data_IF_466867126666
#
_entry.id   IF_466867126666
#
_cell.length_a   1.000
_cell.length_b   1.000
_cell.length_c   1.000
_cell.angle_alpha   90.00
_cell.angle_beta   90.00
_cell.angle_gamma   90.00
#
_symmetry.space_group_name_H-M   'P 1'
#
loop_
_entity.id
_entity.type
_entity.pdbx_description
1 polymer ?
#
# COMPACT_ATOMS: atom_id res chain seq x y z
N UNK A 1 10.63 18.53 -8.73
CA UNK A 1 11.80 17.37 -8.12
C UNK A 1 11.14 16.26 -8.20
N UNK A 2 12.08 15.50 -9.23
CA UNK A 2 12.08 13.94 -9.16
C UNK A 2 12.33 13.26 -8.05
N UNK A 3 12.42 12.08 -7.76
CA UNK A 3 12.49 10.75 -6.85
C UNK A 3 13.89 10.76 -6.91
N UNK A 4 14.72 10.57 -8.11
CA UNK A 4 16.05 11.05 -8.08
C UNK A 4 16.89 11.97 -8.17
N UNK A 5 16.63 13.29 -8.52
CA UNK A 5 17.27 14.30 -8.06
C UNK A 5 16.81 14.96 -6.60
N UNK A 6 16.03 14.23 -5.96
CA UNK A 6 15.68 14.44 -4.63
C UNK A 6 17.05 13.99 -3.82
N UNK A 7 17.26 12.71 -3.97
CA UNK A 7 18.65 12.27 -3.56
C UNK A 7 19.64 13.04 -3.50
N UNK A 8 19.84 13.60 -4.23
CA UNK A 8 21.08 15.26 -3.84
C UNK A 8 20.82 16.37 -3.59
N UNK A 9 19.47 16.56 -2.78
CA UNK A 9 19.02 18.26 -2.26
C UNK A 9 19.46 17.89 -0.76
N UNK A 10 20.55 18.83 -0.02
CA UNK A 10 21.18 18.70 1.01
C UNK A 10 19.49 18.93 1.87
N UNK A 11 18.77 19.74 1.42
CA UNK A 11 17.69 20.47 2.23
C UNK A 11 16.77 19.49 3.02
N UNK A 12 16.59 18.19 1.95
CA UNK A 12 16.15 16.95 2.26
C UNK A 12 16.25 16.00 3.53
N UNK A 13 17.81 16.17 3.80
CA UNK A 13 18.44 15.49 4.67
C UNK A 13 17.95 15.47 6.01
N UNK A 14 16.73 16.11 6.87
CA UNK A 14 16.11 16.57 7.68
C UNK A 14 14.96 15.50 7.82
N UNK A 15 14.54 15.66 6.58
CA UNK A 15 13.35 14.54 6.10
C UNK A 15 13.79 13.38 6.05
N UNK A 16 14.93 13.12 5.50
CA UNK A 16 15.20 11.69 5.57
C UNK A 16 16.05 10.69 7.09
N UNK A 17 16.20 11.92 7.71
CA UNK A 17 16.30 11.27 9.05
C UNK A 17 15.37 10.85 9.74
N UNK A 18 14.19 12.04 9.75
CA UNK A 18 12.65 12.51 10.32
C UNK A 18 12.36 10.99 9.65
N UNK A 19 12.39 10.25 8.93
CA UNK A 19 11.48 9.55 7.98
C UNK A 19 12.15 8.09 8.39
N UNK A 20 13.75 8.06 8.95
CA UNK A 20 14.40 6.57 8.81
C UNK A 20 13.96 6.26 10.65
N UNK A 21 13.79 7.59 11.37
CA UNK A 21 13.50 7.75 12.31
C UNK A 21 11.86 6.58 13.15
N UNK A 22 10.95 7.59 12.51
CA UNK A 22 9.81 7.43 12.17
C UNK A 22 9.66 5.60 12.00
N UNK A 23 9.62 5.27 11.01
CA UNK A 23 9.84 3.72 10.21
C UNK A 23 10.32 3.21 11.71
N UNK A 24 11.63 3.10 11.88
CA UNK A 24 12.50 2.54 13.03
C UNK A 24 11.21 2.17 14.04
N UNK A 25 10.88 3.19 14.56
CA UNK A 25 9.64 3.46 15.71
C UNK A 25 8.54 1.93 15.44
N UNK A 26 7.91 2.44 14.20
CA UNK A 26 6.79 1.63 13.92
C UNK A 26 6.88 0.14 13.99
N UNK A 27 8.03 0.06 13.22
CA UNK A 27 8.79 -1.60 12.83
C UNK A 27 8.84 -1.75 14.56
N UNK A 28 9.54 -1.11 15.24
CA UNK A 28 9.55 -2.05 16.96
C UNK A 28 7.94 -2.22 17.53
N UNK A 29 7.06 -1.37 17.20
CA UNK A 29 5.50 -1.38 17.87
C UNK A 29 4.88 -2.79 16.85
N UNK A 30 6.16 -3.26 15.82
CA UNK A 30 5.07 -4.47 14.88
C UNK A 30 4.93 -4.04 13.58
N UNK A 31 5.00 -2.97 13.41
CA UNK A 31 4.84 -2.60 11.88
C UNK A 31 5.00 -3.34 11.08
N UNK A 32 4.66 -3.49 9.62
CA UNK A 32 5.25 -4.79 8.94
C UNK A 32 5.57 -3.63 7.57
N UNK A 33 6.63 -3.91 6.83
CA UNK A 33 7.63 -3.31 5.77
C UNK A 33 7.05 -4.34 4.75
N UNK A 34 6.15 -3.98 3.91
CA UNK A 34 5.95 -5.05 2.20
C UNK A 34 6.87 -4.26 1.41
N UNK A 35 8.03 -4.27 0.75
CA UNK A 35 8.77 -3.80 -0.37
C UNK A 35 8.59 -4.61 -1.44
N UNK A 36 7.54 -4.65 -2.58
CA UNK A 36 7.18 -5.25 -3.41
C UNK A 36 7.74 -4.31 -4.81
N UNK A 37 8.61 -5.23 -5.86
CA UNK A 37 8.75 -4.40 -7.04
C UNK A 37 7.29 -3.69 -7.16
N UNK A 38 7.49 -2.61 -7.83
CA UNK A 38 5.83 -1.73 -8.29
C UNK A 38 6.08 -1.19 -9.88
N UNK A 39 5.18 -0.97 -10.81
CA UNK A 39 4.94 -0.34 -11.51
C UNK A 39 4.00 0.00 -12.09
N UNK A 40 4.13 1.44 -12.95
CA UNK A 40 3.24 2.20 -13.45
C UNK A 40 2.66 1.49 -15.08
N UNK A 41 1.37 1.55 -15.10
CA UNK A 41 1.17 1.22 -16.39
C UNK A 41 0.93 2.59 -17.11
N UNK A 42 1.05 2.66 -17.91
CA UNK A 42 1.08 3.99 -19.19
C UNK A 42 -0.05 3.50 -20.27
N UNK A 43 -0.88 4.28 -20.34
CA UNK A 43 -1.67 4.10 -22.09
C UNK A 43 -0.87 5.57 -23.15
N UNK A 44 -0.22 4.92 -24.00
CA UNK A 44 -0.30 5.76 -25.51
C UNK A 44 -0.55 5.71 -26.34
N UNK A 45 -1.99 5.97 -26.81
CA UNK A 45 -2.51 5.35 -27.87
C UNK A 45 -3.38 4.40 -27.11
N UNK A 46 -3.41 3.17 -28.27
CA UNK A 46 -3.75 2.26 -28.38
C UNK A 46 -2.69 0.93 -27.64
N UNK A 47 -1.71 1.79 -26.80
CA UNK A 47 -0.53 0.48 -26.73
C UNK A 47 -0.18 1.21 -24.98
N UNK A 48 -0.25 -0.33 -23.61
CA UNK A 48 0.27 -0.29 -22.89
C UNK A 48 1.98 -0.54 -22.96
N UNK A 49 1.91 0.92 -21.99
CA UNK A 49 3.34 0.55 -21.95
C UNK A 49 3.28 0.41 -19.86
N UNK A 50 4.36 -0.59 -19.88
CA UNK A 50 4.84 -0.96 -18.14
C UNK A 50 6.25 -0.44 -17.67
N UNK A 51 5.90 0.25 -16.96
CA UNK A 51 7.25 0.99 -16.46
C UNK A 51 7.53 0.82 -15.11
N UNK A 52 8.51 -0.31 -14.99
CA UNK A 52 9.01 -0.17 -13.83
C UNK A 52 9.88 1.03 -12.73
N UNK A 53 9.05 0.76 -11.37
CA UNK A 53 9.86 1.95 -10.77
C UNK A 53 10.60 1.37 -9.75
N UNK A 54 11.67 2.48 -10.30
CA UNK A 54 13.14 2.51 -9.32
C UNK A 54 12.47 2.45 -7.41
N UNK A 55 12.90 1.79 -6.97
CA UNK A 55 13.69 1.46 -5.60
C UNK A 55 14.08 2.82 -4.83
N UNK A 56 13.49 4.25 -5.21
CA UNK A 56 14.72 5.27 -4.62
C UNK A 56 14.23 5.51 -3.07
N UNK A 57 15.44 5.92 -2.50
CA UNK A 57 15.27 5.75 -0.99
C UNK A 57 14.39 7.37 -0.37
N UNK A 58 14.50 8.13 -1.65
CA UNK A 58 13.42 9.52 -1.51
C UNK A 58 11.86 8.84 -1.50
N UNK A 59 11.45 8.19 -2.55
CA UNK A 59 9.83 7.39 -2.28
C UNK A 59 9.76 7.05 -0.37
N UNK A 60 10.76 6.55 -0.16
CA UNK A 60 10.98 5.84 1.33
C UNK A 60 10.43 7.08 2.06
N UNK A 61 11.24 8.33 2.09
CA UNK A 61 10.92 9.36 3.04
C UNK A 61 9.89 10.08 2.69
N UNK A 62 9.31 10.14 1.31
CA UNK A 62 7.70 10.53 1.31
C UNK A 62 6.64 9.83 1.67
N UNK A 63 7.11 7.99 1.49
CA UNK A 63 6.06 7.28 2.31
C UNK A 63 5.94 7.63 3.64
N UNK A 64 6.97 7.53 4.68
CA UNK A 64 6.81 7.64 5.62
C UNK A 64 6.47 8.91 6.01
N UNK A 65 7.05 9.82 5.65
CA UNK A 65 6.12 11.43 5.61
C UNK A 65 4.13 11.42 5.37
N UNK A 66 3.76 10.44 4.77
CA UNK A 66 2.61 10.54 4.21
C UNK A 66 2.18 9.87 5.56
N UNK A 67 2.67 8.89 6.22
CA UNK A 67 2.24 7.80 7.39
C UNK A 67 2.29 8.48 8.61
N UNK A 68 3.70 9.47 8.41
CA UNK A 68 3.46 10.59 9.61
C UNK A 68 2.50 11.39 9.79
N UNK A 69 2.22 12.64 8.48
CA UNK A 69 1.40 12.95 8.71
C UNK A 69 -0.39 12.77 9.07
N UNK A 70 -0.60 11.18 8.53
CA UNK A 70 -2.14 10.66 9.07
C UNK A 70 -1.73 10.17 10.53
N UNK A 71 -0.74 9.70 11.12
CA UNK A 71 -0.50 9.50 12.62
C UNK A 71 -0.88 10.92 13.17
N UNK A 72 -0.49 11.98 12.68
CA UNK A 72 -0.57 13.34 13.47
C UNK A 72 -1.89 14.09 13.65
N UNK A 73 -2.35 13.74 12.16
CA UNK A 73 -3.94 14.13 11.73
C UNK A 73 -4.99 13.52 12.83
N UNK A 74 -4.35 12.36 13.03
CA UNK A 74 -5.65 10.89 13.90
C UNK A 74 -4.69 11.68 15.78
N UNK A 75 -3.66 11.73 16.15
CA UNK A 75 -3.69 12.21 17.20
C UNK A 75 -4.30 13.80 17.58
N UNK A 76 -4.29 14.52 16.71
CA UNK A 76 -4.46 15.95 16.78
C UNK A 76 -6.51 15.84 17.08
N UNK A 77 -6.98 15.12 16.31
CA UNK A 77 -8.33 14.60 16.55
C UNK A 77 -8.94 13.58 17.52
N UNK A 78 -8.15 12.89 18.33
CA UNK A 78 -8.06 12.74 19.97
C UNK A 78 -7.77 13.32 20.74
N UNK A 79 -6.92 14.34 20.75
CA UNK A 79 -6.99 15.20 21.35
C UNK A 79 -7.71 16.20 22.00
N UNK A 80 -8.51 16.80 20.62
CA UNK A 80 -9.20 18.05 20.82
C UNK A 80 -11.00 16.87 20.41
N UNK A 81 -11.17 15.70 20.30
CA UNK A 81 -12.27 14.99 20.44
C UNK A 81 -13.17 15.26 19.00
N UNK A 82 -12.34 15.56 18.31
CA UNK A 82 -12.87 15.48 16.77
C UNK A 82 -13.51 14.45 16.39
N UNK A 83 -14.75 14.35 15.88
CA UNK A 83 -15.31 12.97 14.63
C UNK A 83 -14.18 12.67 13.94
N UNK A 84 -13.36 11.52 13.31
CA UNK A 84 -12.71 11.57 12.06
C UNK A 84 -12.64 9.78 11.60
N UNK A 85 -12.85 9.57 10.49
CA UNK A 85 -12.66 8.36 10.36
C UNK A 85 -11.05 7.91 10.61
N UNK A 86 -11.10 6.75 11.61
CA UNK A 86 -9.33 6.21 11.48
C UNK A 86 -9.68 5.02 10.91
N UNK A 87 -8.33 4.68 10.74
CA UNK A 87 -7.78 3.22 9.32
C UNK A 87 -7.05 2.57 10.70
N UNK A 88 -7.78 1.54 10.95
CA UNK A 88 -7.93 0.08 11.74
C UNK A 88 -7.51 -0.92 11.16
N UNK A 89 -6.48 -1.88 11.56
CA UNK A 89 -6.29 -3.02 10.95
C UNK A 89 -5.83 -4.15 12.27
N UNK A 90 -6.54 -5.01 12.46
CA UNK A 90 -6.10 -6.21 13.20
C UNK A 90 -5.07 -7.41 13.03
N UNK A 91 -4.40 -7.49 14.42
CA UNK A 91 -3.68 -8.59 13.83
C UNK A 91 -4.10 -9.82 13.17
N UNK A 92 -3.07 -10.92 12.24
CA UNK A 92 -3.34 -11.71 12.06
C UNK A 92 -3.62 -13.23 12.91
N UNK A 93 -4.07 -14.14 12.56
CA UNK A 93 -5.05 -14.75 13.20
C UNK A 93 -3.43 -15.89 13.66
N UNK A 94 -2.49 -15.73 12.65
CA UNK A 94 -1.16 -16.68 13.19
C UNK A 94 -0.32 -16.15 12.96
N UNK A 95 0.61 -15.77 13.76
CA UNK A 95 2.11 -15.23 13.88
C UNK A 95 3.54 -15.94 13.13
N UNK A 96 2.70 -16.93 12.17
CA UNK A 96 4.07 -18.17 11.96
C UNK A 96 4.65 -17.50 10.43
N UNK A 97 4.42 -16.62 9.97
CA UNK A 97 5.11 -16.30 8.70
C UNK A 97 6.53 -15.42 8.86
N UNK A 98 7.13 -15.54 9.91
CA UNK A 98 8.45 -14.43 10.44
C UNK A 98 9.57 -15.03 9.98
N UNK A 99 9.52 -16.59 9.84
CA UNK A 99 10.65 -17.11 9.16
C UNK A 99 11.23 -17.13 7.68
N UNK A 100 10.44 -16.90 6.23
CA UNK A 100 10.77 -16.90 5.31
C UNK A 100 11.07 -15.56 4.33
N UNK A 101 12.46 -15.47 4.21
CA UNK A 101 12.63 -13.82 3.92
C UNK A 101 12.57 -14.01 2.17
N UNK A 102 13.02 -12.73 1.74
CA UNK A 102 12.74 -12.52 0.55
C UNK A 102 11.41 -11.93 -0.11
N UNK A 103 11.35 -11.99 -1.55
CA UNK A 103 10.37 -11.68 -2.02
C UNK A 103 8.64 -13.07 -1.72
N UNK A 104 8.81 -14.32 -1.23
CA UNK A 104 8.45 -15.30 -1.18
C UNK A 104 7.85 -15.06 0.58
N UNK A 105 8.63 -14.39 1.65
CA UNK A 105 8.09 -13.88 2.66
C UNK A 105 7.74 -13.02 2.65
N UNK A 106 7.66 -12.16 2.20
CA UNK A 106 6.68 -10.63 1.82
C UNK A 106 5.12 -11.18 1.14
N UNK A 107 5.32 -11.88 0.46
CA UNK A 107 4.23 -12.74 -0.45
C UNK A 107 3.08 -13.23 0.73
N UNK A 108 3.68 -14.50 1.75
CA UNK A 108 2.78 -14.68 2.30
C UNK A 108 2.48 -13.84 3.89
N UNK A 109 3.19 -13.10 4.33
CA UNK A 109 2.99 -11.94 4.98
C UNK A 109 1.63 -11.12 4.53
N UNK A 110 1.68 -10.91 3.34
CA UNK A 110 0.39 -9.95 2.88
C UNK A 110 -0.31 -10.47 2.57
N UNK A 111 -0.19 -12.15 2.39
CA UNK A 111 -1.45 -12.94 2.64
C UNK A 111 -2.60 -12.95 3.92
N UNK A 112 -1.53 -13.25 4.98
CA UNK A 112 -1.97 -12.95 6.30
C UNK A 112 -2.79 -11.99 6.65
N UNK A 113 -2.09 -11.09 6.24
CA UNK A 113 -2.97 -9.13 6.30
C UNK A 113 -4.34 -9.33 6.52
N UNK A 114 -4.93 -9.08 7.44
CA UNK A 114 -6.29 -8.72 7.50
C UNK A 114 -6.44 -7.18 6.72
N UNK A 115 -7.60 -7.03 6.46
CA UNK A 115 -7.61 -6.08 5.76
C UNK A 115 -7.96 -4.97 6.38
N UNK A 116 -7.58 -3.74 6.52
CA UNK A 116 -7.88 -2.52 7.05
C UNK A 116 -9.25 -1.62 7.08
N UNK A 117 -9.64 -1.25 8.25
CA UNK A 117 -11.38 -1.34 8.47
C UNK A 117 -11.28 0.73 8.80
N UNK A 118 -12.10 1.03 8.53
CA UNK A 118 -12.13 2.21 8.36
C UNK A 118 -13.35 2.36 9.63
N UNK A 119 -12.97 3.23 10.44
CA UNK A 119 -13.99 3.72 12.17
C UNK A 119 -14.05 4.62 12.67
N UNK A 120 -15.18 4.97 13.22
CA UNK A 120 -15.09 6.15 13.89
C UNK A 120 -14.31 6.19 15.35
N UNK A 121 -14.10 4.94 15.31
CA UNK A 121 -13.53 4.33 16.79
C UNK A 121 -11.91 4.44 16.65
N UNK A 122 -10.90 4.80 17.50
CA UNK A 122 -9.56 4.32 17.30
C UNK A 122 -9.15 2.94 17.96
N UNK A 123 -8.12 2.88 16.84
CA UNK A 123 -7.46 1.50 17.02
C UNK A 123 -6.33 0.73 16.55
N UNK A 124 -5.71 0.45 17.14
CA UNK A 124 -4.14 0.05 16.24
C UNK A 124 -4.45 -0.57 14.96
N UNK A 125 -3.37 0.42 14.67
CA UNK A 125 -3.33 -0.49 12.92
C UNK A 125 -1.86 -1.21 12.64
N UNK A 126 -2.40 -2.60 12.83
CA UNK A 126 -1.31 -3.45 12.79
C UNK A 126 -0.24 -3.75 11.51
N UNK A 127 -0.77 -3.54 10.66
CA UNK A 127 0.58 -3.48 9.20
C UNK A 127 1.43 -1.83 9.37
N UNK A 128 0.65 -1.27 9.86
CA UNK A 128 1.26 0.40 9.98
C UNK A 128 2.43 -0.06 11.25
N UNK A 129 2.39 -0.34 12.81
CA UNK A 129 3.08 -0.34 14.04
C UNK A 129 2.66 0.66 14.43
N UNK A 130 0.66 1.54 14.38
CA UNK A 130 0.73 2.79 14.77
C UNK A 130 -0.18 2.77 15.61
N UNK A 131 -0.60 2.82 17.00
CA UNK A 131 -1.65 3.12 18.15
C UNK A 131 -2.54 4.05 17.44
N UNK A 132 -2.63 4.92 16.83
CA UNK A 132 -3.95 5.57 15.44
C UNK A 132 -3.44 5.63 14.12
N UNK A 133 -4.43 6.01 13.37
CA UNK A 133 -4.10 6.22 12.14
C UNK A 133 -5.03 7.11 11.34
N UNK A 134 -4.97 8.12 10.68
CA UNK A 134 -5.90 8.09 10.24
C UNK A 134 -5.62 8.53 7.99
N UNK A 135 -6.45 8.83 7.58
CA UNK A 135 -6.06 8.84 5.64
C UNK A 135 -6.08 10.09 5.80
N UNK A 136 -5.13 11.19 5.84
CA UNK A 136 -5.32 12.52 5.65
C UNK A 136 -4.57 12.96 4.27
N UNK A 137 -3.75 11.75 3.50
CA UNK A 137 -2.72 12.69 2.41
C UNK A 137 -3.28 12.70 1.02
N UNK A 138 -4.21 12.35 0.59
CA UNK A 138 -5.21 12.36 -0.52
C UNK A 138 -6.38 12.68 -0.38
N UNK A 139 -6.96 14.04 -0.36
CA UNK A 139 -8.32 14.41 -0.42
C UNK A 139 -8.88 14.56 -1.79
N UNK A 140 -7.88 14.97 -2.83
CA UNK A 140 -8.22 14.85 -3.82
C UNK A 140 -9.04 13.94 -4.61
N UNK A 141 -8.54 12.36 -4.06
CA UNK A 141 -9.36 11.25 -4.94
C UNK A 141 -9.55 10.19 -3.55
N UNK A 142 -9.53 10.53 -2.32
CA UNK A 142 -10.14 9.56 -1.86
C UNK A 142 -10.96 10.80 -0.52
N UNK A 143 -12.29 10.22 -1.12
CA UNK A 143 -13.38 11.41 -0.05
C UNK A 143 -13.75 10.95 1.56
N UNK A 144 -12.91 10.28 2.23
CA UNK A 144 -12.62 10.10 3.81
C UNK A 144 -11.20 11.25 4.13
N UNK A 145 -10.39 11.01 3.31
CA UNK A 145 -8.87 11.94 3.58
C UNK A 145 -9.89 13.88 3.35
N UNK A 146 -10.62 13.64 2.74
CA UNK A 146 -11.12 15.15 2.46
C UNK A 146 -12.10 14.92 3.80
N UNK A 147 -12.81 14.35 4.01
CA UNK A 147 -13.57 14.34 5.33
C UNK A 147 -12.43 15.09 6.65
N UNK A 148 -11.58 14.05 6.89
CA UNK A 148 -10.55 14.26 7.77
C UNK A 148 -9.98 15.58 7.51
N UNK A 149 -10.00 16.05 6.88
CA UNK A 149 -9.57 17.84 6.44
C UNK A 149 -10.52 18.78 6.88
N UNK A 150 -11.90 18.53 6.69
CA UNK A 150 -13.07 18.85 6.53
C UNK A 150 -13.24 19.27 7.80
N UNK A 151 -13.24 18.26 8.89
CA UNK A 151 -12.90 18.18 10.22
C UNK A 151 -12.12 19.19 11.21
N UNK A 152 -10.98 18.74 10.77
CA UNK A 152 -9.88 19.60 11.37
C UNK A 152 -9.74 20.97 10.99
N UNK A 153 -10.68 21.25 9.48
CA UNK A 153 -10.04 22.50 9.06
C UNK A 153 -11.67 23.66 10.03
N UNK A 154 -12.57 22.77 9.98
CA UNK A 154 -14.03 23.20 11.07
C UNK A 154 -13.30 24.08 12.48
N UNK A 155 -12.81 22.79 12.87
CA UNK A 155 -12.15 22.64 14.26
C UNK A 155 -11.06 24.54 14.48
N UNK A 156 -9.98 24.39 13.36
CA UNK A 156 -9.02 25.27 13.94
C UNK A 156 -9.37 26.54 13.08
N UNK A 157 -11.12 26.38 12.54
CA UNK A 157 -11.71 28.11 12.22
C UNK A 157 -12.70 28.29 13.29
N UNK A 158 -12.77 27.39 14.34
CA UNK A 158 -13.96 27.65 15.26
C UNK A 158 -14.91 27.69 14.93
N UNK A 159 -15.33 27.09 13.63
CA UNK A 159 -16.65 26.52 13.27
C UNK A 159 -16.81 24.93 13.88
N UNK A 160 -18.64 24.79 13.71
CA UNK A 160 -18.65 23.63 14.15
C UNK A 160 -18.68 22.48 13.51
N UNK A 161 -17.58 21.27 13.40
CA UNK A 161 -17.19 19.99 12.76
C UNK A 161 -18.67 19.30 13.08
N UNK A 162 -18.51 18.48 11.91
CA UNK A 162 -19.58 17.74 11.99
C UNK A 162 -19.55 16.44 12.97
N UNK A 163 -21.13 16.42 13.38
CA UNK A 163 -21.02 15.29 14.44
C UNK A 163 -21.11 14.06 14.19
N UNK A 164 -20.56 13.32 14.96
CA UNK A 164 -19.74 11.73 15.06
C UNK A 164 -21.05 10.84 14.29
N UNK A 165 -22.52 10.69 13.95
CA UNK A 165 -23.23 9.99 13.12
C UNK A 165 -23.05 10.44 11.90
N UNK A 166 -23.39 11.86 11.44
CA UNK A 166 -22.82 12.35 9.86
C UNK A 166 -21.69 11.92 9.74
N UNK A 167 -20.33 11.34 10.56
CA UNK A 167 -18.89 11.06 9.79
C UNK A 167 -18.97 9.61 9.64
N UNK A 168 -20.26 8.48 10.53
CA UNK A 168 -20.65 7.23 9.85
C UNK A 168 -20.72 6.83 9.46
N UNK A 169 -22.00 7.63 8.49
CA UNK A 169 -22.65 7.72 7.54
C UNK A 169 -21.82 8.18 6.45
N UNK A 170 -20.79 9.02 6.27
CA UNK A 170 -19.83 8.79 5.40
C UNK A 170 -19.09 8.17 5.08
N UNK A 171 -18.68 7.47 6.26
CA UNK A 171 -17.36 5.97 6.05
C UNK A 171 -18.40 5.04 5.53
N UNK A 172 -19.47 4.47 6.09
CA UNK A 172 -20.78 3.90 5.69
C UNK A 172 -21.03 4.07 4.06
N UNK A 173 -21.41 5.14 3.48
CA UNK A 173 -21.33 5.70 1.95
C UNK A 173 -20.12 4.92 0.82
N UNK A 174 -19.41 5.36 2.08
CA UNK A 174 -17.41 5.00 1.37
C UNK A 174 -17.64 3.59 1.34
N UNK A 175 -17.68 3.52 1.88
CA UNK A 175 -17.55 1.54 2.27
C UNK A 175 -18.25 0.78 1.40
N UNK A 176 -19.48 1.25 1.23
CA UNK A 176 -20.42 0.39 0.45
C UNK A 176 -19.55 0.56 -1.19
N UNK A 177 -19.18 1.76 -1.67
CA UNK A 177 -18.48 1.24 -3.33
C UNK A 177 -17.02 1.28 -2.94
N UNK A 178 -16.29 1.18 -1.80
CA UNK A 178 -15.04 0.73 -1.83
C UNK A 178 -14.15 -0.41 -2.74
N UNK A 179 -15.04 -1.79 -2.70
CA UNK A 179 -14.65 -2.72 -3.49
C UNK A 179 -15.15 -2.87 -4.45
N UNK A 180 -15.92 -2.34 -5.22
CA UNK A 180 -16.29 -2.38 -6.46
C UNK A 180 -15.25 -1.24 -6.81
N UNK A 181 -14.67 -0.14 -6.39
CA UNK A 181 -13.44 0.81 -7.05
C UNK A 181 -12.50 -0.15 -7.03
N UNK A 182 -11.86 -0.91 -6.23
CA UNK A 182 -10.96 -1.55 -5.99
C UNK A 182 -10.81 -2.57 -6.96
N UNK A 183 -11.91 -3.42 -7.38
CA UNK A 183 -11.70 -4.40 -8.03
C UNK A 183 -12.26 -3.94 -9.67
N UNK A 184 -12.37 -2.55 -10.06
CA UNK A 184 -12.55 -2.02 -11.46
C UNK A 184 -11.01 -1.54 -11.70
N UNK A 185 -10.18 -1.31 -10.20
CA UNK A 185 -9.17 -0.49 -10.90
C UNK A 185 -7.98 -1.47 -11.04
N UNK A 186 -8.20 -2.56 -10.15
CA UNK A 186 -7.53 -3.86 -10.52
C UNK A 186 -7.71 -4.87 -11.42
N UNK A 187 -9.11 -4.96 -12.09
CA UNK A 187 -9.54 -5.51 -13.69
C UNK A 187 -8.63 -4.55 -14.69
N UNK A 188 -8.72 -3.02 -14.78
CA UNK A 188 -8.33 -2.72 -15.25
C UNK A 188 -6.76 -2.26 -15.87
N UNK A 189 -5.72 -2.62 -14.18
CA UNK A 189 -4.15 -3.23 -14.71
C UNK A 189 -4.22 -4.14 -15.33
N UNK A 190 -5.35 -5.29 -14.72
CA UNK A 190 -4.94 -6.46 -15.02
C UNK A 190 -5.06 -6.84 -16.87
N UNK A 191 -5.95 -6.20 -17.45
CA UNK A 191 -6.57 -6.41 -18.50
C UNK A 191 -5.32 -5.22 -19.28
N UNK A 192 -4.68 -3.99 -18.75
CA UNK A 192 -3.53 -3.51 -19.28
C UNK A 192 -2.18 -3.94 -19.75
N UNK A 193 -2.07 -4.84 -18.53
CA UNK A 193 -1.07 -5.75 -18.22
C UNK A 193 -1.05 -6.98 -19.49
N UNK A 194 -2.05 -7.44 -19.42
CA UNK A 194 -2.40 -8.54 -20.92
C UNK A 194 -2.36 -8.07 -22.31
N UNK A 195 -3.01 -6.83 -22.21
CA UNK A 195 -3.01 -6.22 -23.78
C UNK A 195 -1.21 -5.93 -24.16
N UNK A 196 -0.43 -5.70 -23.12
CA UNK A 196 0.80 -5.14 -23.14
C UNK A 196 1.34 -6.66 -23.52
N UNK A 197 1.46 -7.57 -22.82
CA UNK A 197 1.93 -9.04 -22.91
C UNK A 197 1.82 -9.53 -24.57
N UNK A 198 0.29 -9.30 -24.54
CA UNK A 198 -0.19 -10.12 -26.34
C UNK A 198 0.23 -9.33 -27.11
N UNK A 199 0.79 -7.88 -26.89
CA UNK A 199 1.84 -7.05 -28.11
C UNK A 199 2.95 -7.04 -27.98
N UNK A 200 3.52 -7.17 -27.24
CA UNK A 200 4.70 -7.22 -26.66
C UNK A 200 5.60 -8.96 -26.41
N UNK A 201 4.77 -9.42 -26.43
CA UNK A 201 5.42 -10.80 -25.32
C UNK A 201 6.38 -10.48 -23.94
N UNK A 202 6.62 -11.59 -23.93
CA UNK A 202 7.38 -11.16 -22.20
C UNK A 202 8.57 -12.34 -22.17
N UNK A 203 9.51 -11.53 -22.18
CA UNK A 203 10.85 -13.03 -21.44
C UNK A 203 11.48 -12.28 -20.19
N UNK A 204 11.61 -12.89 -19.04
CA UNK A 204 11.67 -12.05 -17.54
C UNK A 204 12.37 -12.83 -16.87
N UNK A 205 11.97 -12.28 -15.48
CA UNK A 205 12.65 -13.73 -14.04
C UNK A 205 11.35 -13.61 -13.50
N UNK A 206 11.10 -15.09 -13.38
CA UNK A 206 10.07 -14.80 -12.15
C UNK A 206 10.42 -15.39 -11.06
N UNK A 207 9.92 -15.15 -9.61
CA UNK A 207 10.39 -15.34 -8.78
C UNK A 207 9.05 -16.38 -7.93
N UNK A 208 9.69 -17.70 -7.89
CA UNK A 208 8.52 -18.19 -7.17
C UNK A 208 7.78 -18.17 -5.84
N UNK A 209 6.87 -17.32 -5.49
CA UNK A 209 6.46 -16.94 -3.91
C UNK A 209 5.17 -17.81 -3.01
N UNK A 210 4.71 -18.74 -4.06
CA UNK A 210 3.86 -19.65 -3.67
C UNK A 210 3.90 -20.78 -4.16
N UNK A 211 3.74 -21.70 -3.29
CA UNK A 211 3.39 -23.27 -4.12
C UNK A 211 2.17 -23.55 -3.53
N UNK A 212 1.31 -24.43 -5.20
CA UNK A 212 -0.21 -24.93 -4.45
C UNK A 212 0.32 -26.32 -5.41
N UNK A 213 -0.42 -26.92 -5.54
CA UNK A 213 -1.09 -29.01 -5.50
C UNK A 213 -0.55 -28.83 -7.24
N UNK A 214 0.52 -28.69 -7.90
CA UNK A 214 1.31 -28.47 -8.98
C UNK A 214 1.47 -28.02 -10.06
N UNK A 215 1.54 -26.59 -9.32
CA UNK A 215 1.63 -25.23 -9.44
C UNK A 215 2.33 -24.33 -8.85
N UNK A 216 3.36 -23.45 -9.29
CA UNK A 216 4.15 -22.57 -8.25
C UNK A 216 3.44 -21.02 -9.13
N UNK A 217 3.16 -20.10 -7.69
CA UNK A 217 2.92 -18.76 -7.71
C UNK A 217 4.12 -18.17 -8.38
N UNK A 218 4.16 -17.56 -9.59
CA UNK A 218 5.81 -16.84 -10.04
C UNK A 218 5.19 -15.23 -10.14
N UNK A 219 5.89 -14.68 -8.79
CA UNK A 219 5.59 -12.63 -9.08
C UNK A 219 6.79 -12.82 -10.39
N UNK A 220 6.60 -11.88 -11.31
CA UNK A 220 7.40 -11.21 -12.09
C UNK A 220 7.76 -9.72 -11.74
N UNK A 221 8.72 -9.46 -11.31
CA UNK A 221 9.02 -8.28 -10.94
C UNK A 221 8.62 -6.94 -11.80
N UNK A 222 9.19 -7.28 -13.51
CA UNK A 222 9.08 -5.94 -14.30
C UNK A 222 7.53 -5.81 -14.71
N UNK A 223 6.69 -6.34 -14.41
CA UNK A 223 5.53 -6.76 -14.38
C UNK A 223 3.90 -5.89 -13.38
N UNK A 224 5.10 -6.43 -12.41
CA UNK A 224 4.25 -6.30 -10.83
C UNK A 224 3.35 -7.50 -10.96
N UNK A 225 2.87 -8.29 -11.27
CA UNK A 225 1.95 -9.65 -11.66
C UNK A 225 2.73 -10.94 -10.97
N UNK A 226 1.50 -11.76 -10.50
CA UNK A 226 1.75 -12.59 -10.53
C UNK A 226 1.02 -13.92 -11.13
N UNK A 227 1.55 -14.77 -11.95
CA UNK A 227 0.65 -15.62 -12.64
C UNK A 227 1.15 -17.27 -12.22
N UNK A 228 0.53 -18.37 -11.44
CA UNK A 228 0.36 -19.89 -11.68
C UNK A 228 0.89 -20.24 -12.82
N UNK A 229 1.89 -20.78 -12.79
CA UNK A 229 2.38 -22.03 -13.70
C UNK A 229 2.90 -23.17 -12.82
N UNK A 230 2.18 -24.08 -14.00
CA UNK A 230 3.13 -25.30 -13.92
C UNK A 230 4.30 -25.93 -13.38
N UNK A 231 4.25 -26.89 -12.47
CA UNK A 231 5.97 -26.69 -11.63
C UNK A 231 6.40 -28.55 -12.60
N UNK A 232 7.14 -28.64 -13.12
CA UNK A 232 7.50 -29.93 -13.29
C UNK A 232 8.11 -30.89 -12.36
N UNK A 233 8.93 -29.73 -11.75
CA UNK A 233 9.91 -30.33 -10.92
C UNK A 233 9.34 -29.45 -9.28
N UNK A 234 10.27 -29.68 -8.12
CA UNK A 234 10.08 -28.82 -7.15
C UNK A 234 11.05 -27.55 -6.83
N UNK A 235 10.94 -26.93 -7.00
CA UNK A 235 11.73 -25.36 -7.11
C UNK A 235 11.69 -25.10 -5.63
N UNK A 236 12.63 -24.63 -4.75
CA UNK A 236 12.67 -23.98 -3.68
C UNK A 236 12.37 -22.13 -3.51
N UNK A 237 11.04 -21.77 -2.50
CA UNK A 237 10.57 -20.42 -2.18
C UNK A 237 11.94 -19.87 -2.91
N UNK A 238 11.67 -18.45 -3.46
CA UNK A 238 12.25 -17.86 -3.41
C UNK A 238 13.63 -17.93 -4.83
N UNK A 239 12.98 -19.03 -5.63
CA UNK A 239 13.64 -19.59 -6.74
C UNK A 239 13.16 -18.54 -7.86
N UNK A 240 14.60 -18.07 -8.56
CA UNK A 240 14.05 -17.29 -9.93
C UNK A 240 13.98 -17.67 -10.72
N UNK A 241 13.43 -18.30 -11.87
CA UNK A 241 13.58 -18.98 -13.43
C UNK A 241 12.66 -17.44 -14.45
N UNK A 242 13.46 -18.45 -15.61
CA UNK A 242 13.42 -17.35 -16.52
C UNK A 242 11.96 -17.92 -17.07
N UNK A 243 11.32 -17.16 -17.43
CA UNK A 243 9.30 -17.49 -17.69
C UNK A 243 9.27 -16.65 -19.00
N UNK A 244 8.88 -16.89 -20.20
CA UNK A 244 8.47 -16.90 -21.62
C UNK A 244 6.98 -17.00 -21.44
N UNK A 245 6.76 -15.91 -21.97
CA UNK A 245 4.97 -15.62 -22.61
C UNK A 245 4.74 -15.43 -23.72
N UNK A 246 4.62 -16.65 -24.73
CA UNK A 246 4.09 -17.29 -26.28
C UNK A 246 2.74 -17.14 -26.12
#
# INVERSE_FOLDING_TARGET
LSYREALGVEALSDLARLASAFRERRLAEGGIDLSFPEVKVRLEGEAARILPLPPYESRFWVREAMLLAGYAAAHFALENALPIPFATQEAPEVDQAASLGGLAGMWAQRRRMRRAQLKAQPAFHRGLGLAVYAQATSPLRRYLDLVVHQQIRAFLKGEKPLPREEVLLRVGAAEAVADAVREAERKSREHWTLVHLLQKGYEGMGVLVEKRKGQGVFFLPELGLAVPVALDQDLPLNAEVRLLFV
#
